data_IF_152697467734
#
_entry.id   IF_152697467734
#
_cell.length_a   1.000
_cell.length_b   1.000
_cell.length_c   1.000
_cell.angle_alpha   90.00
_cell.angle_beta   90.00
_cell.angle_gamma   90.00
#
_symmetry.space_group_name_H-M   'P 1'
#
loop_
_entity.id
_entity.type
_entity.pdbx_description
1 polymer ?
#
# COMPACT_ATOMS: atom_id res chain seq x y z
N UNK A 1 43.68 -30.36 -0.88
CA UNK A 1 42.50 -30.32 -1.88
C UNK A 1 41.21 -30.22 -1.22
N UNK A 2 40.99 -29.63 -0.40
CA UNK A 2 39.30 -29.78 0.40
C UNK A 2 38.41 -28.82 0.09
N UNK A 3 38.01 -29.10 -1.39
CA UNK A 3 36.78 -28.14 -2.14
C UNK A 3 35.02 -28.29 -0.96
N UNK A 4 35.49 -27.30 -0.52
CA UNK A 4 33.93 -27.49 0.58
C UNK A 4 32.55 -26.67 0.04
N UNK A 5 32.12 -27.14 -0.74
CA UNK A 5 30.59 -27.08 -1.63
C UNK A 5 30.02 -26.08 -0.26
N UNK A 6 29.78 -24.90 -0.11
CA UNK A 6 28.75 -24.16 0.54
C UNK A 6 27.60 -24.33 -0.39
N UNK A 7 26.39 -24.84 -0.16
CA UNK A 7 25.16 -25.12 -0.44
C UNK A 7 24.14 -23.54 0.00
N UNK A 8 23.87 -22.68 -1.00
CA UNK A 8 22.84 -21.71 -0.42
C UNK A 8 21.84 -22.68 -0.79
N UNK A 9 21.06 -22.96 0.39
CA UNK A 9 19.62 -23.11 0.26
C UNK A 9 19.27 -21.98 0.35
N UNK A 10 18.55 -21.15 -0.57
CA UNK A 10 17.62 -20.33 -0.59
C UNK A 10 16.21 -20.37 0.42
N UNK A 11 15.95 -19.92 1.58
CA UNK A 11 14.90 -20.00 1.91
C UNK A 11 13.05 -19.51 1.02
N UNK A 12 12.44 -20.48 1.33
CA UNK A 12 11.36 -19.74 0.00
C UNK A 12 11.13 -18.28 1.08
N UNK A 13 11.17 -17.27 0.01
CA UNK A 13 11.12 -15.98 0.21
C UNK A 13 9.40 -16.46 0.89
N UNK A 14 8.52 -15.84 2.35
CA UNK A 14 7.65 -15.56 2.77
C UNK A 14 7.21 -15.24 2.14
N UNK A 15 5.98 -15.34 1.03
CA UNK A 15 5.17 -14.85 0.56
C UNK A 15 4.13 -13.75 1.42
N UNK A 16 4.45 -12.53 1.50
CA UNK A 16 3.87 -11.09 2.08
C UNK A 16 2.39 -11.30 2.06
N UNK A 17 1.56 -11.55 3.51
CA UNK A 17 -0.32 -11.86 3.22
C UNK A 17 -0.49 -10.29 2.71
N UNK A 18 -1.88 -10.30 1.94
CA UNK A 18 -2.08 -9.14 1.15
C UNK A 18 -2.95 -8.91 2.54
N UNK A 19 -2.93 -7.58 2.45
CA UNK A 19 -4.10 -7.22 3.96
C UNK A 19 -5.44 -6.49 2.69
N UNK A 20 -5.30 -5.85 1.61
CA UNK A 20 -6.22 -4.99 1.36
C UNK A 20 -6.39 -5.38 -0.02
N UNK A 21 -7.92 -6.26 -0.18
CA UNK A 21 -7.94 -5.98 -1.88
C UNK A 21 -8.30 -4.65 -2.70
N UNK A 22 -8.17 -4.40 -4.01
CA UNK A 22 -8.97 -3.31 -4.11
C UNK A 22 -9.03 -3.37 -5.98
N UNK A 23 -9.99 -2.77 -6.24
CA UNK A 23 -10.75 -2.72 -7.26
C UNK A 23 -10.87 -1.45 -8.26
N UNK A 24 -10.59 -1.08 -9.77
CA UNK A 24 -10.50 0.48 -9.92
C UNK A 24 -10.91 0.00 -11.44
N UNK A 25 -11.56 0.74 -12.37
CA UNK A 25 -12.36 0.51 -13.69
C UNK A 25 -10.81 1.34 -14.32
N UNK A 26 -10.17 0.62 -15.31
CA UNK A 26 -9.42 1.36 -16.68
C UNK A 26 -9.92 2.48 -16.76
N UNK A 27 -11.38 2.23 -16.74
CA UNK A 27 -11.63 4.08 -17.35
C UNK A 27 -11.69 5.01 -16.53
N UNK A 28 -11.15 4.96 -15.27
CA UNK A 28 -10.92 5.73 -13.96
C UNK A 28 -10.27 6.96 -14.68
N UNK A 29 -10.44 8.19 -13.75
CA UNK A 29 -10.01 9.71 -14.27
C UNK A 29 -9.41 9.81 -12.64
N UNK A 30 -8.76 10.79 -12.65
CA UNK A 30 -7.70 11.32 -11.52
C UNK A 30 -8.62 11.95 -10.50
N UNK A 31 -9.00 11.13 -9.09
CA UNK A 31 -10.19 11.57 -7.68
C UNK A 31 -10.76 10.25 -7.94
N UNK A 32 -11.29 9.63 -8.95
CA UNK A 32 -12.17 8.05 -8.78
C UNK A 32 -11.18 7.58 -7.69
N UNK A 33 -12.25 7.03 -6.58
CA UNK A 33 -11.68 6.05 -5.49
C UNK A 33 -11.83 4.10 -5.56
N UNK A 34 -10.72 4.20 -5.71
CA UNK A 34 -10.37 2.16 -5.59
C UNK A 34 -11.40 1.32 -4.40
N UNK A 35 -12.31 0.93 -4.95
CA UNK A 35 -13.02 0.24 -4.02
C UNK A 35 -12.52 -1.28 -3.33
N UNK A 36 -12.26 -0.75 -2.13
CA UNK A 36 -11.10 -1.28 -1.44
C UNK A 36 -12.44 -2.43 -0.48
N UNK A 37 -11.75 -3.70 -0.36
CA UNK A 37 -12.57 -5.08 0.30
C UNK A 37 -13.23 -4.76 2.28
N UNK A 38 -12.07 -3.79 2.22
CA UNK A 38 -12.96 -2.84 3.73
C UNK A 38 -12.36 -1.65 3.89
N UNK A 39 -12.77 -0.91 4.64
CA UNK A 39 -12.50 0.02 5.24
C UNK A 39 -11.05 0.29 5.43
N UNK A 40 -9.86 1.34 4.82
CA UNK A 40 -8.49 1.68 5.58
C UNK A 40 -8.26 2.62 6.68
N UNK A 41 -8.19 1.78 7.94
CA UNK A 41 -7.93 2.60 9.27
C UNK A 41 -6.97 2.19 10.25
N UNK A 42 -6.37 2.70 10.96
CA UNK A 42 -5.11 2.52 11.94
C UNK A 42 -5.89 1.16 12.88
N UNK A 43 -5.35 0.37 12.67
CA UNK A 43 -5.93 -1.20 13.49
C UNK A 43 -5.16 -0.81 15.06
N UNK A 44 -4.44 -0.62 15.02
CA UNK A 44 -3.14 -0.63 16.08
C UNK A 44 -2.08 0.38 15.88
N UNK A 45 -1.61 1.08 16.80
CA UNK A 45 -1.42 2.26 17.01
C UNK A 45 0.23 1.48 18.06
N UNK A 46 1.75 1.96 17.42
CA UNK A 46 2.79 1.45 18.55
C UNK A 46 2.11 2.58 19.58
N UNK A 47 3.22 2.29 20.71
CA UNK A 47 3.42 3.31 22.07
C UNK A 47 3.37 4.44 22.30
N UNK A 48 5.13 4.51 21.45
CA UNK A 48 5.13 5.90 20.81
C UNK A 48 4.64 7.17 20.29
N UNK A 49 3.40 6.34 19.32
CA UNK A 49 2.79 7.39 18.24
C UNK A 49 1.96 8.28 19.19
N UNK A 50 1.84 9.34 18.43
CA UNK A 50 0.80 10.19 19.06
C UNK A 50 -0.62 10.45 18.63
N UNK A 51 -1.58 10.68 19.21
CA UNK A 51 -2.95 10.64 19.16
C UNK A 51 -3.75 10.53 17.57
N UNK A 52 -2.97 11.20 16.82
CA UNK A 52 -3.21 11.87 15.60
C UNK A 52 -2.56 10.96 14.44
N UNK A 53 -3.22 10.49 13.27
CA UNK A 53 -2.99 10.17 12.15
C UNK A 53 -2.44 11.59 11.00
N UNK A 54 -1.43 11.92 10.32
CA UNK A 54 -1.36 13.02 9.42
C UNK A 54 -1.24 12.81 8.32
N UNK A 55 -1.40 11.41 7.90
CA UNK A 55 -1.25 10.78 6.56
C UNK A 55 -0.39 9.51 6.63
N UNK A 56 0.02 9.08 4.74
CA UNK A 56 -0.05 7.87 5.01
C UNK A 56 0.80 7.83 4.19
N UNK A 57 2.36 6.89 4.27
CA UNK A 57 3.36 6.63 3.46
C UNK A 57 3.46 5.44 2.25
N UNK A 58 3.08 5.40 1.03
CA UNK A 58 2.92 4.74 0.04
C UNK A 58 4.62 4.33 -0.36
N UNK A 59 4.94 2.87 -0.22
CA UNK A 59 6.12 2.33 -0.46
C UNK A 59 6.16 1.43 -1.48
N UNK A 60 7.05 2.19 -2.75
CA UNK A 60 6.81 1.55 -4.25
C UNK A 60 8.34 0.47 -4.09
N UNK A 61 7.85 -0.43 -4.52
CA UNK A 61 9.21 -1.55 -5.11
C UNK A 61 10.25 -0.77 -6.06
N UNK A 62 9.44 -0.81 -7.23
CA UNK A 62 10.14 -0.36 -8.50
C UNK A 62 9.72 -0.13 -10.06
N UNK A 63 8.19 0.15 -9.63
CA UNK A 63 7.30 0.96 -10.44
C UNK A 63 6.84 1.88 -9.97
N UNK A 64 6.47 2.91 -11.12
CA UNK A 64 5.17 4.05 -10.85
C UNK A 64 4.15 3.50 -9.96
N UNK A 65 3.48 3.99 -9.65
CA UNK A 65 2.34 3.83 -8.67
C UNK A 65 1.30 5.15 -8.76
N UNK A 66 0.21 5.02 -9.11
CA UNK A 66 -0.57 5.89 -10.08
C UNK A 66 -1.76 5.94 -9.19
N UNK A 67 -1.62 5.67 -7.58
CA UNK A 67 -2.12 6.05 -6.69
C UNK A 67 -1.90 7.08 -5.24
N UNK A 68 -2.90 7.37 -4.69
CA UNK A 68 -2.57 8.51 -3.76
C UNK A 68 -3.31 8.48 -2.39
N UNK A 69 -3.06 8.30 -1.25
CA UNK A 69 -4.05 8.10 -0.20
C UNK A 69 -4.27 9.40 0.33
N UNK A 70 -5.55 9.45 0.88
CA UNK A 70 -6.48 10.36 1.26
C UNK A 70 -6.81 10.50 2.57
N UNK A 71 -6.51 11.19 3.72
CA UNK A 71 -7.04 10.88 4.89
C UNK A 71 -7.87 11.66 5.26
N UNK A 72 -9.23 10.81 5.38
CA UNK A 72 -10.55 11.63 6.07
C UNK A 72 -10.55 11.40 7.62
N UNK A 73 -10.12 10.74 8.60
CA UNK A 73 -10.37 10.89 9.60
C UNK A 73 -8.82 10.91 10.38
N UNK A 74 -8.20 12.22 11.10
CA UNK A 74 -6.95 12.16 12.12
C UNK A 74 -7.20 11.37 12.84
N UNK A 75 -7.88 11.34 13.92
CA UNK A 75 -8.31 10.34 14.77
C UNK A 75 -8.19 8.82 14.91
N UNK A 76 -8.26 8.02 14.11
CA UNK A 76 -8.48 7.16 13.81
C UNK A 76 -7.51 6.44 12.79
N UNK A 77 -7.57 7.26 11.83
CA UNK A 77 -6.58 7.13 10.60
C UNK A 77 -7.28 6.63 9.11
N UNK A 78 -8.94 6.96 9.47
CA UNK A 78 -9.39 6.53 8.44
C UNK A 78 -9.04 7.16 7.02
N UNK A 79 -8.85 6.51 6.03
CA UNK A 79 -8.82 6.96 4.65
C UNK A 79 -9.07 5.84 3.56
N UNK A 80 -9.30 6.73 2.25
CA UNK A 80 -9.12 5.75 0.78
C UNK A 80 -8.47 6.27 0.30
N UNK A 81 -8.50 5.62 -0.90
CA UNK A 81 -7.25 5.48 -1.93
C UNK A 81 -7.97 5.93 -3.69
N UNK A 82 -6.83 6.82 -3.98
CA UNK A 82 -7.71 7.18 -5.14
C UNK A 82 -6.28 7.24 -6.32
N UNK A 83 -6.92 7.44 -7.46
CA UNK A 83 -6.45 7.31 -9.03
C UNK A 83 -5.76 9.19 -8.63
N UNK A 84 -4.11 9.26 -8.60
CA UNK A 84 -3.63 10.34 -8.69
C UNK A 84 -4.00 11.02 -9.79
N UNK A 85 -3.84 12.20 -10.02
CA UNK A 85 -3.57 13.30 -10.91
C UNK A 85 -2.71 12.94 -11.96
N UNK A 86 -2.64 12.99 -12.97
CA UNK A 86 -1.63 12.65 -14.29
C UNK A 86 -1.68 11.69 -14.86
N UNK A 87 -2.07 10.64 -14.36
CA UNK A 87 -1.96 9.08 -14.38
C UNK A 87 -3.27 8.51 -15.12
N UNK A 88 -3.06 7.84 -16.10
CA UNK A 88 -4.16 7.17 -16.83
C UNK A 88 -3.99 5.36 -16.84
N UNK A 89 -5.37 4.83 -16.59
CA UNK A 89 -4.85 2.99 -16.29
C UNK A 89 -4.61 2.78 -17.97
N UNK A 90 -4.11 1.45 -17.72
CA UNK A 90 -4.31 0.69 -18.99
C UNK A 90 -3.84 -0.91 -18.80
N UNK A 91 -5.16 -1.34 -18.84
CA UNK A 91 -5.44 -2.37 -18.59
C UNK A 91 -4.60 -3.54 -19.26
N UNK A 92 -4.39 -3.51 -20.31
CA UNK A 92 -3.50 -4.42 -21.42
C UNK A 92 -1.93 -3.83 -20.61
N UNK A 93 -1.54 -2.87 -20.21
CA UNK A 93 -0.26 -2.97 -20.14
C UNK A 93 0.06 -3.46 -18.78
N UNK A 94 -0.72 -3.34 -17.62
CA UNK A 94 -0.48 -3.61 -16.10
C UNK A 94 -1.72 -3.75 -15.79
N UNK A 95 -2.38 -4.91 -15.25
CA UNK A 95 -3.04 -5.36 -14.74
C UNK A 95 -3.52 -5.07 -13.17
N UNK A 96 -2.21 -4.89 -12.78
CA UNK A 96 -2.16 -5.37 -11.24
C UNK A 96 -1.10 -4.31 -10.31
N UNK A 97 -0.83 -3.99 -9.14
CA UNK A 97 -0.21 -3.14 -8.85
C UNK A 97 -0.40 -3.62 -6.96
N UNK A 98 0.91 -3.83 -6.27
CA UNK A 98 1.36 -4.20 -5.07
C UNK A 98 2.29 -3.43 -4.62
N UNK A 99 2.10 -3.20 -3.73
CA UNK A 99 2.56 -1.95 -3.16
C UNK A 99 2.49 -2.21 -1.24
N UNK A 100 3.22 -1.40 -0.38
CA UNK A 100 3.16 -1.20 0.79
C UNK A 100 2.30 0.04 1.21
N UNK A 101 1.47 -0.32 2.48
CA UNK A 101 1.17 1.25 2.82
C UNK A 101 1.74 1.32 4.59
N UNK A 102 1.93 2.71 4.92
CA UNK A 102 1.97 2.67 6.52
C UNK A 102 1.51 4.06 6.71
N UNK A 103 0.55 4.16 8.10
CA UNK A 103 -0.10 5.14 8.54
C UNK A 103 1.23 6.41 8.93
N UNK A 104 1.50 7.88 9.90
CA UNK A 104 2.74 7.82 10.28
C UNK A 104 1.59 9.15 11.19
N UNK A 105 2.35 9.01 12.38
CA UNK A 105 1.62 10.45 13.41
C UNK A 105 1.94 12.13 12.93
N UNK A 106 1.61 12.42 13.53
CA UNK A 106 1.05 14.18 13.44
C UNK A 106 2.61 14.63 14.37
N UNK A 107 3.01 13.53 15.61
CA UNK A 107 3.76 14.19 17.16
C UNK A 107 5.20 13.91 16.36
N UNK A 108 5.42 12.16 16.02
CA UNK A 108 6.70 12.21 16.17
C UNK A 108 7.31 11.99 15.02
N UNK A 109 6.10 11.30 13.83
CA UNK A 109 6.71 10.53 12.25
C UNK A 109 6.46 9.37 12.70
N UNK A 110 6.46 8.72 13.46
CA UNK A 110 6.52 7.42 13.55
C UNK A 110 5.67 6.66 12.60
N UNK A 111 6.26 5.50 12.07
CA UNK A 111 5.06 5.13 10.72
C UNK A 111 4.64 3.98 11.94
N UNK A 112 3.41 3.26 11.44
CA UNK A 112 2.99 1.97 11.73
C UNK A 112 3.63 0.81 11.32
N UNK A 113 3.38 -0.11 11.73
CA UNK A 113 3.40 -1.44 10.71
C UNK A 113 2.71 -1.16 9.11
N UNK A 114 3.50 -1.76 8.62
CA UNK A 114 3.31 -1.88 6.71
C UNK A 114 2.17 -2.82 6.46
N UNK A 115 1.08 -2.10 5.34
CA UNK A 115 -0.05 -3.16 5.28
C UNK A 115 0.14 -3.69 3.69
N UNK A 116 0.02 -4.52 3.39
CA UNK A 116 0.25 -5.03 1.97
C UNK A 116 -1.48 -4.63 1.07
N UNK A 117 -1.27 -3.72 -0.35
CA UNK A 117 -2.33 -3.65 -0.92
C UNK A 117 -2.10 -4.09 -2.30
N UNK A 118 -3.04 -5.34 -2.85
CA UNK A 118 -3.41 -5.60 -4.12
C UNK A 118 -4.35 -4.80 -5.04
N UNK A 119 -4.37 -4.18 -5.53
CA UNK A 119 -5.20 -3.31 -6.37
C UNK A 119 -5.28 -4.11 -7.83
N UNK A 120 -6.20 -4.24 -8.54
CA UNK A 120 -6.54 -5.10 -9.95
C UNK A 120 -7.41 -3.59 -10.75
N UNK A 121 -6.50 -3.38 -11.45
CA UNK A 121 -7.67 -3.11 -12.60
C UNK A 121 -8.52 -3.73 -13.48
N UNK A 122 -9.32 -2.86 -14.03
CA UNK A 122 -10.99 -4.02 -14.36
C UNK A 122 -11.70 -2.82 -15.39
N UNK A 123 -11.87 -3.86 -16.63
CA UNK A 123 -13.08 -3.12 -17.24
C UNK A 123 -14.13 -2.56 -17.59
#
# INVERSE_FOLDING_TARGET
LSDTSFSFVAEPSKEKEISYHGLIREDAKPGDVVELDKTLFVRQREKNMGQEICGYTLYKSYSELPFKVVLTDRKDGTAHIELAPGYTLNYERRHKYSFDIAAHDCTTGQHTQRLVFLILIIL
#
